data_IF_012053099236
#
_entry.id   IF_012053099236
#
_cell.length_a   1.000
_cell.length_b   1.000
_cell.length_c   1.000
_cell.angle_alpha   90.00
_cell.angle_beta   90.00
_cell.angle_gamma   90.00
#
_symmetry.space_group_name_H-M   'P 1'
#
loop_
_entity.id
_entity.type
_entity.pdbx_description
1 polymer ?
#
# COMPACT_ATOMS: atom_id res chain seq x y z
N UNK A 1 -20.90 7.39 36.57
CA UNK A 1 -19.93 5.75 35.75
C UNK A 1 -19.80 6.13 34.23
N UNK A 2 -18.76 6.19 33.75
CA UNK A 2 -18.21 6.59 33.15
C UNK A 2 -17.48 4.89 33.00
N UNK A 3 -17.39 4.00 32.02
CA UNK A 3 -16.51 2.82 32.09
C UNK A 3 -15.64 2.92 31.26
N UNK A 4 -14.48 2.75 31.96
CA UNK A 4 -13.55 3.21 30.71
C UNK A 4 -13.93 1.70 30.09
N UNK A 5 -13.57 2.38 28.64
CA UNK A 5 -13.10 1.35 27.31
C UNK A 5 -11.42 0.66 27.84
N UNK A 6 -11.42 -0.42 28.75
CA UNK A 6 -10.00 -0.77 29.31
C UNK A 6 -9.33 -1.23 27.84
N UNK A 7 -7.59 -0.66 27.98
CA UNK A 7 -6.97 -0.91 27.11
C UNK A 7 -6.99 -2.39 26.99
N UNK A 8 -7.49 -2.61 25.13
CA UNK A 8 -7.24 -3.60 24.98
C UNK A 8 -5.59 -3.53 24.96
N UNK A 9 -5.13 -5.15 25.59
CA UNK A 9 -3.85 -5.57 25.91
C UNK A 9 -3.56 -5.65 24.13
N UNK A 10 -2.09 -5.09 24.10
CA UNK A 10 -1.20 -5.50 23.37
C UNK A 10 -1.32 -7.06 22.79
N UNK A 11 -2.42 -7.67 22.10
CA UNK A 11 -2.17 -9.22 21.70
C UNK A 11 -1.87 -8.95 20.05
N UNK A 12 -1.21 -9.21 19.69
CA UNK A 12 -0.18 -9.03 18.41
C UNK A 12 -0.86 -8.63 17.43
N UNK A 13 -0.73 -7.91 17.00
CA UNK A 13 -1.72 -7.07 15.78
C UNK A 13 -1.42 -8.25 14.53
N UNK A 14 -0.39 -9.12 14.45
CA UNK A 14 -0.16 -10.02 13.57
C UNK A 14 -0.38 -11.29 14.29
N UNK A 15 -1.67 -12.39 13.92
CA UNK A 15 -2.23 -13.03 14.69
C UNK A 15 -3.80 -13.23 14.19
N UNK A 16 -4.47 -14.52 14.38
CA UNK A 16 -5.28 -14.92 13.87
C UNK A 16 -6.48 -13.63 13.87
N UNK A 17 -7.37 -13.21 12.65
CA UNK A 17 -8.15 -12.46 12.75
C UNK A 17 -7.35 -10.59 12.87
N UNK A 18 -6.14 -10.49 13.17
CA UNK A 18 -5.21 -9.38 12.70
C UNK A 18 -4.79 -8.92 11.22
N UNK A 19 -3.59 -8.52 11.12
CA UNK A 19 -3.09 -7.69 10.03
C UNK A 19 -2.31 -8.80 9.21
N UNK A 20 -2.37 -8.73 7.96
CA UNK A 20 -1.75 -9.69 7.09
C UNK A 20 0.10 -9.29 7.62
N UNK A 21 0.38 -10.30 7.08
CA UNK A 21 2.17 -9.89 7.21
C UNK A 21 3.22 -10.05 5.83
N UNK A 22 2.95 -8.93 5.44
CA UNK A 22 3.25 -8.25 3.85
C UNK A 22 4.51 -7.84 3.55
N UNK A 23 5.57 -8.29 2.81
CA UNK A 23 6.45 -8.54 2.25
C UNK A 23 6.76 -7.60 0.85
N UNK A 24 8.25 -6.58 0.91
CA UNK A 24 7.86 -6.27 -0.52
C UNK A 24 8.65 -7.65 -1.76
N UNK A 25 7.68 -7.64 -2.50
CA UNK A 25 7.99 -8.93 -4.06
C UNK A 25 6.97 -9.28 -3.50
N UNK A 26 6.05 -9.65 -2.17
CA UNK A 26 4.89 -10.66 -2.39
C UNK A 26 4.25 -10.49 -3.25
N UNK A 27 3.08 -11.11 -3.89
CA UNK A 27 2.41 -11.47 -4.73
C UNK A 27 0.89 -11.82 -4.46
N UNK A 28 -0.01 -10.71 -4.59
CA UNK A 28 -1.80 -11.12 -4.39
C UNK A 28 -2.28 -11.68 -6.16
N UNK A 29 -3.33 -12.21 -5.61
CA UNK A 29 -3.95 -12.31 -6.83
C UNK A 29 -3.54 -13.19 -7.96
N UNK A 30 -3.14 -14.44 -8.00
CA UNK A 30 -2.18 -15.23 -8.77
C UNK A 30 -1.28 -14.98 -9.35
N UNK A 31 -0.72 -14.23 -8.59
CA UNK A 31 0.23 -13.22 -8.84
C UNK A 31 0.64 -11.92 -10.03
N UNK A 32 -0.73 -11.27 -9.98
CA UNK A 32 -1.14 -9.93 -10.79
C UNK A 32 -0.16 -9.19 -9.93
N UNK A 33 -1.03 -8.29 -8.57
CA UNK A 33 -0.09 -7.79 -7.83
C UNK A 33 0.98 -7.83 -7.08
N UNK A 34 1.69 -7.64 -7.47
CA UNK A 34 3.57 -7.92 -7.25
C UNK A 34 3.37 -6.13 -5.56
N UNK A 35 3.42 -6.43 -4.67
CA UNK A 35 3.99 -5.43 -3.81
C UNK A 35 5.32 -4.68 -3.75
N UNK A 36 5.13 -3.51 -3.81
CA UNK A 36 6.47 -2.73 -3.91
C UNK A 36 7.10 -1.89 -2.97
N UNK A 37 6.00 -1.26 -2.41
CA UNK A 37 6.03 -0.29 -1.32
C UNK A 37 5.25 -0.37 -0.16
N UNK A 38 5.33 0.36 1.06
CA UNK A 38 4.08 0.69 1.94
C UNK A 38 3.40 2.26 1.52
N UNK A 39 2.36 2.66 1.80
CA UNK A 39 1.69 3.81 1.42
C UNK A 39 1.33 4.56 2.43
N UNK A 40 0.80 3.52 3.40
CA UNK A 40 -0.04 4.05 4.46
C UNK A 40 -0.28 2.95 5.22
N UNK A 41 -1.20 3.22 6.41
CA UNK A 41 -2.37 2.60 7.40
C UNK A 41 -3.29 3.04 7.98
N UNK A 42 -3.75 2.35 8.30
CA UNK A 42 -5.03 2.74 9.51
C UNK A 42 -5.55 1.34 10.64
N UNK A 43 -6.36 2.06 11.00
CA UNK A 43 -6.64 1.37 12.23
C UNK A 43 -7.11 -0.78 12.01
N UNK A 44 -6.99 -0.24 10.74
CA UNK A 44 -8.05 -1.58 9.95
C UNK A 44 -7.34 -2.30 8.97
N UNK A 45 -6.17 -1.65 7.95
CA UNK A 45 -5.39 -1.89 6.85
C UNK A 45 -4.53 -1.52 6.82
N UNK A 46 -3.34 -2.23 6.14
CA UNK A 46 -2.40 -1.79 5.70
C UNK A 46 -2.63 -1.28 4.03
N UNK A 47 -1.90 -0.25 3.56
CA UNK A 47 -2.13 0.30 2.28
C UNK A 47 -0.63 -0.06 1.64
N UNK A 48 -0.78 -0.80 0.50
CA UNK A 48 0.13 -0.91 -0.43
C UNK A 48 0.35 -0.49 -1.55
N UNK A 49 1.63 0.19 -2.31
CA UNK A 49 2.06 0.20 -3.80
C UNK A 49 2.13 -1.04 -4.01
N UNK A 50 1.47 -1.11 -5.32
CA UNK A 50 1.23 -2.32 -6.25
C UNK A 50 1.55 -2.24 -7.92
N UNK A 51 2.46 -2.80 -8.40
CA UNK A 51 2.76 -2.96 -10.06
C UNK A 51 1.32 -4.21 -10.38
N UNK A 52 0.58 -3.99 -11.02
CA UNK A 52 -0.25 -4.37 -11.75
C UNK A 52 0.43 -5.04 -13.08
N UNK A 53 0.25 -6.74 -13.07
CA UNK A 53 1.54 -7.17 -14.03
C UNK A 53 0.58 -7.58 -15.44
N UNK A 54 -1.37 -7.25 -15.31
CA UNK A 54 -1.67 -7.43 -16.85
C UNK A 54 -2.48 -6.30 -17.07
N UNK A 55 -2.20 -5.04 -16.68
CA UNK A 55 -2.32 -3.99 -17.27
C UNK A 55 -1.34 -3.16 -17.06
N UNK A 56 0.13 -3.71 -16.57
CA UNK A 56 1.21 -2.80 -16.49
C UNK A 56 0.89 -1.66 -15.64
N UNK A 57 -0.36 -1.65 -14.79
CA UNK A 57 -0.10 0.17 -13.60
C UNK A 57 0.03 -0.42 -12.90
N UNK A 58 0.25 0.84 -11.95
CA UNK A 58 0.33 1.24 -10.66
C UNK A 58 -0.91 1.32 -9.72
N UNK A 59 -0.67 0.46 -8.58
CA UNK A 59 -2.22 0.67 -7.89
C UNK A 59 -1.64 1.08 -6.47
N UNK A 60 -3.19 0.92 -6.01
CA UNK A 60 -2.67 0.83 -4.33
C UNK A 60 -3.79 -0.52 -4.11
N UNK A 61 -3.24 -1.43 -3.28
CA UNK A 61 -4.33 -2.01 -2.56
C UNK A 61 -4.37 -2.09 -1.14
N UNK A 62 -5.31 -2.09 -0.27
CA UNK A 62 -5.39 -1.82 1.30
C UNK A 62 -5.78 -3.36 1.30
N UNK A 63 -4.90 -4.17 2.14
CA UNK A 63 -5.18 -5.39 2.69
C UNK A 63 -5.74 -5.27 4.11
N UNK A 64 -6.94 -5.59 4.20
CA UNK A 64 -7.78 -5.20 5.65
C UNK A 64 -7.51 -6.65 6.58
N UNK A 65 -7.84 -5.96 7.74
CA UNK A 65 -7.68 -7.16 9.08
C UNK A 65 -8.65 -8.47 8.85
N UNK A 66 -8.20 -9.49 9.42
CA UNK A 66 -8.73 -10.33 9.07
C UNK A 66 -10.51 -10.84 10.12
N UNK A 67 -10.35 -9.66 11.00
CA UNK A 67 -11.55 -9.76 11.52
C UNK A 67 -13.44 -9.63 11.06
N UNK A 68 -13.96 -10.96 11.34
CA UNK A 68 -15.07 -11.43 10.17
C UNK A 68 -16.28 -9.81 10.77
N UNK A 69 -16.07 -8.72 11.49
CA UNK A 69 -16.70 -7.60 11.80
C UNK A 69 -15.92 -6.64 10.62
N UNK A 70 -15.14 -6.70 10.87
CA UNK A 70 -14.06 -5.40 10.23
C UNK A 70 -14.29 -5.56 8.50
N UNK A 71 -13.75 -7.19 7.85
CA UNK A 71 -14.26 -7.42 6.84
C UNK A 71 -15.62 -7.64 6.00
N UNK A 72 -16.44 -7.26 6.72
CA UNK A 72 -18.10 -7.08 6.68
C UNK A 72 -18.55 -5.93 6.30
N UNK A 73 -18.09 -5.19 7.30
CA UNK A 73 -18.12 -3.43 7.09
C UNK A 73 -17.59 -3.22 6.03
N UNK A 74 -16.53 -3.68 5.84
CA UNK A 74 -15.35 -3.18 4.60
C UNK A 74 -16.00 -3.97 3.15
N UNK A 75 -16.56 -5.26 2.91
CA UNK A 75 -17.29 -5.47 1.97
C UNK A 75 -18.58 -5.25 1.61
N UNK A 76 -19.29 -4.62 2.64
CA UNK A 76 -20.98 -3.58 2.29
C UNK A 76 -20.29 -2.86 1.50
N UNK A 77 -19.66 -1.87 2.32
CA UNK A 77 -19.02 -0.76 1.62
C UNK A 77 -18.95 -0.05 0.53
N UNK A 78 -17.96 -1.81 0.18
CA UNK A 78 -17.02 -1.29 -1.36
C UNK A 78 -18.21 -1.99 -2.26
N UNK A 79 -18.80 -3.11 -1.95
CA UNK A 79 -19.59 -3.61 -2.85
C UNK A 79 -21.05 -2.56 -3.51
N UNK A 80 -21.05 -1.48 -2.76
CA UNK A 80 -22.00 -0.84 -3.18
C UNK A 80 -21.36 0.80 -3.85
N UNK A 81 -19.81 1.02 -3.80
CA UNK A 81 -18.87 1.49 -4.59
C UNK A 81 -19.07 0.84 -5.29
N UNK A 82 -18.92 -0.22 -6.10
CA UNK A 82 -18.25 -0.83 -7.19
C UNK A 82 -20.13 -0.97 -7.87
N UNK A 83 -21.25 -1.07 -7.49
CA UNK A 83 -22.04 -1.34 -8.14
C UNK A 83 -22.89 0.11 -8.52
N UNK A 84 -21.80 1.29 -8.04
CA UNK A 84 -22.43 2.42 -8.03
C UNK A 84 -21.37 2.83 -9.34
N UNK A 85 -20.70 2.40 -9.49
CA UNK A 85 -19.46 2.26 -10.64
C UNK A 85 -19.47 0.68 -11.93
N UNK A 86 -20.01 0.01 -12.02
CA UNK A 86 -19.82 -0.93 -12.24
C UNK A 86 -19.91 -1.03 -14.09
N UNK A 87 -21.06 0.08 -14.24
CA UNK A 87 -20.97 0.41 -15.58
C UNK A 87 -20.03 1.27 -16.34
N UNK A 88 -19.07 1.71 -15.99
CA UNK A 88 -18.04 2.02 -16.34
C UNK A 88 -16.39 2.61 -15.03
N UNK A 89 -16.04 1.49 -15.92
CA UNK A 89 -14.92 1.21 -15.17
C UNK A 89 -13.67 2.32 -15.81
N UNK A 90 -13.41 3.37 -16.60
CA UNK A 90 -12.77 4.30 -17.16
C UNK A 90 -12.95 5.04 -15.96
N UNK A 91 -14.69 5.57 -15.27
CA UNK A 91 -14.99 6.80 -14.65
C UNK A 91 -14.39 5.83 -13.53
N UNK A 92 -14.45 4.94 -12.86
CA UNK A 92 -14.26 4.14 -11.99
C UNK A 92 -12.44 4.41 -11.32
N UNK A 93 -11.79 4.68 -12.37
CA UNK A 93 -10.46 4.23 -12.15
C UNK A 93 -9.97 5.92 -12.31
N UNK A 94 -10.86 6.91 -13.38
CA UNK A 94 -10.58 8.58 -12.95
C UNK A 94 -11.21 9.26 -11.97
N UNK A 95 -12.03 8.36 -10.97
CA UNK A 95 -12.65 8.92 -9.97
C UNK A 95 -12.32 8.71 -8.33
N UNK A 96 -11.08 7.61 -9.11
CA UNK A 96 -9.99 7.57 -7.64
C UNK A 96 -10.91 6.41 -6.76
N UNK A 97 -12.54 5.80 -7.41
CA UNK A 97 -13.48 4.57 -6.76
C UNK A 97 -12.64 3.44 -6.96
N UNK A 98 -12.91 2.29 -5.86
CA UNK A 98 -12.63 1.01 -6.05
C UNK A 98 -12.57 0.24 -7.58
N UNK A 99 -11.38 -0.40 -7.21
CA UNK A 99 -11.92 -0.85 -8.95
C UNK A 99 -12.17 -3.01 -8.82
N UNK A 100 -12.08 -3.14 -7.99
CA UNK A 100 -11.93 -4.41 -7.30
C UNK A 100 -11.50 -4.82 -5.81
N UNK A 101 -12.35 -6.25 -5.62
CA UNK A 101 -12.46 -6.79 -4.38
C UNK A 101 -11.46 -8.11 -4.48
N UNK A 102 -10.59 -8.42 -3.48
CA UNK A 102 -10.07 -10.05 -3.62
C UNK A 102 -9.78 -10.52 -2.44
N UNK A 103 -9.75 -11.26 -2.44
CA UNK A 103 -9.58 -12.19 -1.53
C UNK A 103 -7.91 -12.66 -1.18
N UNK A 104 -7.61 -12.80 -0.38
CA UNK A 104 -6.27 -13.18 -0.07
C UNK A 104 -6.37 -13.84 1.15
N UNK A 105 -5.76 -15.49 1.19
CA UNK A 105 -5.24 -16.67 2.59
C UNK A 105 -4.18 -16.12 2.87
N UNK A 106 -4.10 -15.34 4.06
CA UNK A 106 -2.85 -15.86 4.62
C UNK A 106 -2.53 -16.67 5.63
N UNK A 107 -1.48 -16.41 6.66
CA UNK A 107 -1.19 -17.20 7.82
C UNK A 107 -2.22 -16.74 9.41
N UNK A 108 -2.89 -15.15 9.09
CA UNK A 108 -3.29 -15.10 9.78
C UNK A 108 -5.45 -14.87 9.80
N UNK A 109 -5.68 -15.77 8.66
CA UNK A 109 -7.01 -16.32 7.83
C UNK A 109 -7.07 -15.44 6.25
N UNK A 110 -8.18 -15.38 5.83
CA UNK A 110 -8.25 -14.69 4.91
C UNK A 110 -9.00 -13.06 4.95
N UNK A 111 -8.04 -12.27 4.48
CA UNK A 111 -8.31 -11.06 4.23
C UNK A 111 -8.47 -10.25 3.27
N UNK A 112 -9.49 -9.73 3.04
CA UNK A 112 -10.50 -8.61 1.92
C UNK A 112 -9.33 -7.68 1.67
N UNK A 113 -9.17 -7.75 0.66
CA UNK A 113 -7.98 -6.73 -0.08
C UNK A 113 -9.08 -5.76 -1.05
N UNK A 114 -8.78 -4.47 -1.24
CA UNK A 114 -9.63 -3.15 -1.70
C UNK A 114 -8.57 -2.92 -2.47
N UNK A 115 -8.68 -2.80 -4.08
CA UNK A 115 -7.91 -2.27 -5.12
C UNK A 115 -8.22 -0.52 -5.88
N UNK A 116 -7.40 -0.37 -5.41
CA UNK A 116 -7.48 1.34 -5.81
C UNK A 116 -6.87 1.98 -6.63
N UNK A 117 -7.48 2.58 -8.11
CA UNK A 117 -6.21 3.33 -9.01
C UNK A 117 -5.48 3.87 -7.53
N UNK A 118 -4.19 4.45 -8.53
CA UNK A 118 -3.10 5.41 -8.25
C UNK A 118 -3.32 6.89 -8.58
N UNK A 119 -3.87 7.00 -10.30
CA UNK A 119 -4.34 7.77 -11.09
C UNK A 119 -5.77 8.70 -10.65
N UNK A 120 -6.24 8.35 -9.80
CA UNK A 120 -7.33 9.41 -8.70
C UNK A 120 -6.97 10.40 -8.04
N UNK A 121 -7.50 11.33 -8.23
CA UNK A 121 -7.51 12.59 -7.80
C UNK A 121 -7.56 12.92 -6.51
N UNK A 122 -8.71 11.98 -5.77
CA UNK A 122 -9.05 11.78 -4.42
C UNK A 122 -8.49 10.73 -3.75
N UNK A 123 -7.60 9.85 -4.21
CA UNK A 123 -6.63 8.50 -3.64
C UNK A 123 -5.85 9.59 -3.32
N UNK A 124 -5.83 10.06 -2.52
CA UNK A 124 -4.47 10.81 -1.70
C UNK A 124 -3.84 10.08 -0.66
N UNK A 125 -3.25 9.46 -0.24
CA UNK A 125 -2.42 9.09 0.99
C UNK A 125 -1.51 9.30 1.93
N UNK A 126 -1.88 9.07 2.71
CA UNK A 126 -1.16 10.14 3.92
C UNK A 126 0.33 9.38 4.26
N UNK A 127 1.61 10.53 3.57
CA UNK A 127 2.67 9.82 3.91
C UNK A 127 3.76 10.82 4.93
N UNK A 128 4.00 10.41 5.66
CA UNK A 128 5.21 11.74 6.41
C UNK A 128 6.62 11.66 6.04
N UNK A 129 6.54 12.44 5.01
CA UNK A 129 8.08 13.13 4.71
C UNK A 129 8.62 12.72 5.72
N UNK A 130 9.93 12.60 5.77
CA UNK A 130 10.88 12.61 7.68
C UNK A 130 11.10 14.48 7.02
N UNK A 131 10.74 14.72 8.29
CA UNK A 131 11.29 16.10 8.69
C UNK A 131 10.36 17.18 9.24
N UNK A 132 10.12 16.76 10.63
CA UNK A 132 9.33 17.66 11.71
C UNK A 132 8.18 18.27 11.75
N UNK A 133 7.46 18.67 10.42
CA UNK A 133 6.28 19.36 10.43
C UNK A 133 5.33 18.85 10.38
N UNK A 134 4.29 19.45 10.95
CA UNK A 134 2.67 19.23 10.87
C UNK A 134 2.33 19.24 9.84
N UNK A 135 3.05 19.57 8.42
CA UNK A 135 2.34 19.37 6.85
C UNK A 135 2.27 18.03 6.24
N UNK A 136 1.31 17.07 6.17
CA UNK A 136 1.01 15.68 5.90
C UNK A 136 1.32 16.31 4.37
N UNK A 137 1.99 15.67 3.56
CA UNK A 137 1.59 15.51 2.29
C UNK A 137 0.76 14.76 1.76
N UNK A 138 -0.11 14.96 1.15
CA UNK A 138 -0.80 14.33 0.20
C UNK A 138 -0.39 13.96 -0.99
N UNK A 139 -0.48 12.37 -0.93
CA UNK A 139 0.41 11.69 -2.35
C UNK A 139 -0.51 11.13 -3.09
N UNK A 140 -0.88 12.17 -4.68
CA UNK A 140 -1.85 11.69 -5.94
C UNK A 140 -0.90 11.37 -6.56
N UNK A 141 -1.23 11.41 -7.85
CA UNK A 141 -1.15 11.11 -9.08
C UNK A 141 -0.32 12.27 -8.94
N UNK A 142 -0.95 13.39 -9.32
CA UNK A 142 -0.50 14.47 -9.97
C UNK A 142 0.90 14.82 -9.29
N UNK A 143 1.35 14.89 -7.69
CA UNK A 143 2.36 14.42 -6.68
C UNK A 143 3.57 13.79 -7.11
N UNK A 144 2.99 13.08 -7.61
CA UNK A 144 3.63 11.36 -8.48
C UNK A 144 4.72 12.32 -9.54
N UNK A 145 3.66 12.44 -10.86
CA UNK A 145 4.02 12.92 -11.83
C UNK A 145 5.08 13.89 -11.56
N UNK A 146 4.65 14.66 -10.90
CA UNK A 146 5.50 16.04 -10.63
C UNK A 146 6.96 15.65 -9.83
N UNK A 147 7.11 14.59 -8.89
CA UNK A 147 8.05 14.38 -8.04
C UNK A 147 9.20 13.56 -9.11
N UNK A 148 8.66 13.09 -10.04
CA UNK A 148 9.03 12.22 -11.09
C UNK A 148 9.83 13.39 -12.48
N UNK A 149 8.94 14.31 -12.63
CA UNK A 149 9.16 15.14 -13.72
C UNK A 149 10.43 16.21 -12.90
N UNK A 150 10.77 16.31 -11.62
CA UNK A 150 11.62 16.99 -10.84
C UNK A 150 12.55 15.54 -11.40
N UNK A 151 12.74 14.11 -10.60
CA UNK A 151 14.11 13.68 -10.81
C UNK A 151 14.62 13.18 -12.02
N UNK A 152 13.90 13.23 -13.34
CA UNK A 152 14.29 13.13 -14.64
C UNK A 152 15.26 14.45 -14.78
N UNK A 153 14.63 15.25 -14.43
CA UNK A 153 15.37 17.43 -14.41
C UNK A 153 16.97 17.44 -13.75
N UNK A 154 16.78 16.75 -12.58
CA UNK A 154 17.69 16.39 -11.61
C UNK A 154 19.04 15.30 -12.29
N UNK A 155 18.32 14.37 -12.57
CA UNK A 155 19.38 13.42 -13.23
C UNK A 155 19.69 13.65 -14.55
N UNK A 156 19.17 14.82 -15.63
CA UNK A 156 19.76 15.24 -16.96
C UNK A 156 20.95 16.65 -16.63
N UNK A 157 20.56 17.02 -16.18
CA UNK A 157 21.19 18.37 -15.25
C UNK A 157 22.91 18.02 -15.13
N UNK A 158 22.47 16.45 -14.47
CA UNK A 158 24.04 15.93 -14.09
C UNK A 158 24.77 15.29 -15.46
N UNK A 159 24.07 14.93 -16.63
CA UNK A 159 24.42 13.95 -17.56
C UNK A 159 24.75 14.92 -18.96
N UNK A 160 25.29 15.72 -18.67
CA UNK A 160 25.12 16.74 -20.07
C UNK A 160 23.95 17.33 -21.13
N UNK A 161 23.30 17.50 -20.75
CA UNK A 161 22.00 18.14 -21.17
C UNK A 161 20.68 17.75 -22.20
N UNK A 162 20.31 16.37 -21.57
CA UNK A 162 19.29 15.69 -22.62
C UNK A 162 17.85 16.24 -22.15
N UNK A 163 17.23 16.88 -22.33
CA UNK A 163 15.80 17.53 -22.23
C UNK A 163 14.97 16.47 -21.23
N UNK A 164 14.90 16.52 -20.63
CA UNK A 164 13.68 15.48 -19.53
C UNK A 164 12.18 15.94 -19.76
N UNK A 165 11.93 14.46 -20.29
CA UNK A 165 10.61 14.66 -20.54
C UNK A 165 9.77 13.89 -19.12
N UNK A 166 8.85 14.49 -18.42
CA UNK A 166 7.67 14.47 -17.53
C UNK A 166 7.03 13.20 -18.11
N UNK A 167 6.50 12.28 -17.20
CA UNK A 167 5.76 11.53 -17.24
C UNK A 167 4.53 11.92 -17.60
N UNK A 168 3.68 10.71 -18.58
CA UNK A 168 2.63 11.44 -19.28
C UNK A 168 0.93 11.25 -17.65
N UNK A 169 1.78 9.96 -17.12
CA UNK A 169 0.63 10.00 -15.95
C UNK A 169 1.12 8.91 -15.30
N UNK A 170 0.67 8.92 -13.83
CA UNK A 170 1.63 7.85 -12.97
C UNK A 170 1.70 6.37 -13.66
N UNK A 171 1.50 5.82 -14.55
CA UNK A 171 1.49 4.67 -14.87
C UNK A 171 2.85 4.56 -15.48
N UNK A 172 3.40 6.12 -16.42
CA UNK A 172 4.44 6.11 -17.37
C UNK A 172 5.62 5.76 -16.15
N UNK A 173 5.69 6.21 -15.10
CA UNK A 173 6.68 6.13 -14.22
C UNK A 173 7.11 4.58 -13.80
N UNK A 174 8.66 4.38 -13.88
CA UNK A 174 9.45 3.37 -13.93
C UNK A 174 9.29 2.71 -12.27
N UNK A 175 9.89 1.66 -12.15
CA UNK A 175 9.60 1.16 -10.67
C UNK A 175 11.00 1.67 -10.03
N UNK A 176 12.39 1.63 -10.48
CA UNK A 176 13.48 2.42 -10.14
C UNK A 176 13.03 3.82 -9.57
N UNK A 177 12.42 4.60 -10.66
CA UNK A 177 11.68 6.55 -10.35
C UNK A 177 10.81 6.02 -8.93
N UNK A 178 10.07 5.63 -9.70
CA UNK A 178 9.28 5.14 -8.41
C UNK A 178 9.55 4.90 -6.86
N UNK A 179 10.80 3.92 -7.25
CA UNK A 179 11.30 3.77 -5.53
C UNK A 179 12.31 5.19 -5.15
N UNK A 180 12.43 5.87 -6.14
CA UNK A 180 13.61 6.71 -5.55
C UNK A 180 12.90 8.40 -5.30
N UNK A 181 11.27 8.36 -5.65
CA UNK A 181 10.65 8.96 -5.20
C UNK A 181 10.53 9.01 -4.21
N UNK A 182 9.27 7.80 -3.57
CA UNK A 182 9.35 7.55 -2.47
C UNK A 182 10.08 7.27 -1.19
N UNK A 183 11.39 7.35 -1.44
CA UNK A 183 12.47 6.68 -0.72
C UNK A 183 12.47 4.93 -0.45
N UNK A 184 13.89 4.61 -0.42
CA UNK A 184 14.09 3.54 0.07
C UNK A 184 12.72 3.22 1.30
N UNK A 185 12.02 1.68 1.08
CA UNK A 185 11.09 1.32 2.53
C UNK A 185 12.15 1.40 3.41
N UNK A 186 11.55 2.39 4.51
CA UNK A 186 12.78 2.44 5.98
C UNK A 186 11.59 1.59 6.60
N UNK A 187 12.23 0.55 7.41
CA UNK A 187 11.37 0.34 8.88
C UNK A 187 10.90 1.49 9.87
N UNK A 188 9.88 2.23 9.75
CA UNK A 188 9.71 3.47 11.08
C UNK A 188 9.79 2.52 11.88
N UNK A 189 10.66 3.42 12.84
CA UNK A 189 11.26 3.27 14.56
C UNK A 189 9.80 4.19 15.08
N UNK A 190 8.80 4.00 14.67
CA UNK A 190 7.42 4.52 15.28
C UNK A 190 6.47 3.12 16.19
N UNK A 191 6.59 3.27 17.34
CA UNK A 191 6.06 2.08 18.28
C UNK A 191 4.58 2.10 17.73
N UNK A 192 4.11 2.61 17.17
CA UNK A 192 2.50 2.93 16.93
C UNK A 192 1.81 1.31 15.70
N UNK A 193 2.82 1.06 14.91
CA UNK A 193 2.29 0.44 13.74
C UNK A 193 3.67 -0.47 13.64
N UNK A 194 3.36 -1.72 13.78
CA UNK A 194 4.18 -2.78 13.72
C UNK A 194 4.92 -2.85 12.44
N UNK A 195 6.24 -3.66 12.58
CA UNK A 195 7.03 -3.21 11.23
C UNK A 195 6.99 -4.17 10.28
N UNK A 196 6.65 -4.09 8.73
CA UNK A 196 6.93 -5.45 7.42
C UNK A 196 7.59 -4.27 6.76
N UNK A 197 8.59 -3.63 6.85
CA UNK A 197 9.01 -3.60 5.40
C UNK A 197 10.64 -3.77 5.50
N UNK A 198 10.31 -5.68 5.32
CA UNK A 198 11.52 -6.69 4.84
C UNK A 198 11.72 -6.69 3.40
N UNK A 199 12.40 -6.57 2.65
CA UNK A 199 12.40 -7.19 0.95
C UNK A 199 12.19 -8.92 1.50
N UNK A 200 11.56 -9.36 0.42
CA UNK A 200 10.72 -10.85 0.84
C UNK A 200 12.42 -11.90 0.76
N UNK A 201 12.77 -12.15 2.04
CA UNK A 201 14.26 -13.30 2.10
C UNK A 201 14.06 -14.37 1.66
N UNK A 202 15.14 -14.77 0.69
CA UNK A 202 15.48 -15.78 -0.39
C UNK A 202 14.83 -17.24 0.00
N UNK A 203 14.32 -17.34 1.44
CA UNK A 203 13.82 -18.80 2.28
C UNK A 203 12.67 -18.43 2.95
N UNK A 204 11.86 -17.93 2.73
CA UNK A 204 10.43 -17.65 3.62
C UNK A 204 9.88 -19.23 3.90
N UNK A 205 10.22 -19.74 2.51
CA UNK A 205 9.21 -21.22 3.10
C UNK A 205 9.14 -21.99 3.88
N UNK A 206 10.64 -22.24 4.63
CA UNK A 206 11.18 -23.10 5.47
C UNK A 206 11.37 -23.11 6.83
N UNK A 207 10.42 -21.67 7.30
CA UNK A 207 9.61 -21.15 9.33
C UNK A 207 8.89 -20.32 8.26
N UNK A 208 7.67 -20.57 8.64
CA UNK A 208 6.55 -19.78 8.90
C UNK A 208 6.49 -19.09 9.98
N UNK A 209 6.82 -19.90 11.09
CA UNK A 209 6.60 -19.78 12.92
C UNK A 209 7.48 -18.62 13.08
N UNK A 210 8.54 -18.87 13.06
CA UNK A 210 9.92 -17.74 12.88
C UNK A 210 9.48 -16.28 11.97
N UNK A 211 8.85 -16.48 10.98
CA UNK A 211 8.82 -15.11 10.33
C UNK A 211 7.32 -14.57 10.99
N UNK A 212 6.63 -15.28 11.62
CA UNK A 212 5.74 -14.75 12.17
C UNK A 212 5.93 -14.50 14.14
N UNK A 213 7.21 -14.88 14.56
CA UNK A 213 7.54 -14.32 15.79
C UNK A 213 8.05 -12.91 15.88
N UNK A 214 7.81 -12.39 17.32
CA UNK A 214 8.51 -11.07 17.54
C UNK A 214 9.80 -10.86 17.27
N UNK A 215 10.88 -11.97 17.11
CA UNK A 215 12.17 -11.57 16.63
C UNK A 215 12.05 -11.61 15.42
N UNK A 216 11.94 -11.96 14.22
CA UNK A 216 11.42 -11.65 12.90
C UNK A 216 11.15 -10.18 12.77
N UNK A 217 10.39 -9.53 13.10
CA UNK A 217 9.66 -7.85 13.60
C UNK A 217 10.93 -6.91 13.60
N UNK A 218 11.92 -7.45 14.49
CA UNK A 218 13.43 -6.73 15.29
C UNK A 218 14.06 -6.30 13.96
N UNK A 219 14.69 -7.11 13.14
CA UNK A 219 15.73 -7.27 12.30
C UNK A 219 15.18 -6.10 10.63
#
# INVERSE_FOLDING_TARGET
MVRSLGQRNCRSWYGPGGLHPTHLGDTLSNSRYTIVHKLDHSNHSLSWLTRDSATNTWRRIDIVLASPEVTKFHANAVERDLLAHAADAARADARGSILELLHHRGPNCDHLCMVFPLNGTYNCFRWTVQGGGRDKTEMNEAWLVRQCAKLRKDRAEESDGSEAQAPENVHAITAEEMLAILGRPRLSRDDQVPRYLVLRPDRIEEDFDFWLSEEAFQQ
#
